data_IF_813958545194
#
_entry.id   IF_813958545194
#
_cell.length_a   1.000
_cell.length_b   1.000
_cell.length_c   1.000
_cell.angle_alpha   90.00
_cell.angle_beta   90.00
_cell.angle_gamma   90.00
#
_symmetry.space_group_name_H-M   'P 1'
#
loop_
_entity.id
_entity.type
_entity.pdbx_description
1 polymer ?
#
# COMPACT_ATOMS: atom_id res chain seq x y z
N UNK A 1 17.03 20.46 5.26
CA UNK A 1 16.01 19.94 5.53
C UNK A 1 15.01 20.77 4.16
N UNK A 2 14.05 19.45 3.24
CA UNK A 2 13.35 19.97 2.63
C UNK A 2 11.90 20.34 3.41
N UNK A 3 11.34 21.48 3.35
CA UNK A 3 10.08 22.26 4.50
C UNK A 3 9.02 22.71 4.21
N UNK A 4 9.59 23.48 2.72
CA UNK A 4 8.53 24.13 2.18
C UNK A 4 8.34 23.73 0.61
N UNK A 5 6.66 24.10 0.23
CA UNK A 5 6.24 23.30 -1.10
C UNK A 5 7.09 23.77 -1.70
N UNK A 6 7.59 25.00 -1.87
CA UNK A 6 8.49 25.32 -3.40
C UNK A 6 10.26 24.67 -3.45
N UNK A 7 10.56 24.20 -2.85
CA UNK A 7 11.33 23.28 -2.49
C UNK A 7 11.46 21.87 -2.31
N UNK A 8 10.19 21.67 -2.45
CA UNK A 8 9.09 19.98 -2.56
C UNK A 8 9.33 19.91 -3.75
N UNK A 9 8.30 20.58 -4.75
CA UNK A 9 8.71 20.96 -6.08
C UNK A 9 9.80 20.69 -6.97
N UNK A 10 10.84 21.24 -6.63
CA UNK A 10 12.10 21.93 -7.06
C UNK A 10 12.72 20.61 -7.01
N UNK A 11 13.02 20.26 -6.24
CA UNK A 11 13.44 19.27 -5.65
C UNK A 11 13.08 17.71 -6.28
N UNK A 12 11.81 16.79 -6.16
CA UNK A 12 10.87 15.90 -6.25
C UNK A 12 10.33 15.83 -7.31
N UNK A 13 10.28 17.01 -7.80
CA UNK A 13 9.73 16.94 -9.70
C UNK A 13 10.28 17.49 -10.39
N UNK A 14 10.90 18.88 -10.02
CA UNK A 14 11.54 19.70 -11.35
C UNK A 14 13.08 18.58 -11.54
N UNK A 15 13.39 18.37 -10.47
CA UNK A 15 14.87 17.59 -10.43
C UNK A 15 14.63 16.06 -10.07
N UNK A 16 13.55 15.41 -10.36
CA UNK A 16 12.86 14.22 -10.09
C UNK A 16 14.19 13.29 -9.97
N UNK A 17 14.55 13.19 -11.55
CA UNK A 17 15.78 12.05 -11.57
C UNK A 17 16.91 12.27 -10.82
N UNK A 18 17.78 13.37 -10.12
CA UNK A 18 18.46 13.43 -9.21
C UNK A 18 17.99 12.93 -8.30
N UNK A 19 16.99 13.07 -7.68
CA UNK A 19 16.45 13.05 -6.45
C UNK A 19 15.48 11.97 -6.25
N UNK A 20 15.63 11.16 -7.04
CA UNK A 20 14.43 9.72 -7.32
C UNK A 20 15.45 8.47 -6.33
N UNK A 21 15.92 8.32 -5.91
CA UNK A 21 17.03 7.27 -5.32
C UNK A 21 16.21 7.72 -3.70
N UNK A 22 16.55 5.96 -3.25
CA UNK A 22 15.97 5.79 -1.90
C UNK A 22 17.27 5.77 -1.05
N UNK A 23 16.99 6.71 0.62
CA UNK A 23 17.70 5.95 1.66
C UNK A 23 17.92 4.49 1.91
N UNK A 24 19.20 4.31 1.95
CA UNK A 24 19.47 2.85 2.52
C UNK A 24 19.34 2.54 4.23
N UNK A 25 17.96 1.77 4.38
CA UNK A 25 18.32 1.42 6.04
C UNK A 25 18.72 0.39 6.40
N UNK A 26 19.07 0.56 7.23
CA UNK A 26 19.59 -1.43 7.40
C UNK A 26 18.67 -2.09 7.86
N UNK A 27 17.79 -1.54 8.42
CA UNK A 27 16.44 -2.25 8.74
C UNK A 27 15.97 -2.92 7.29
N UNK A 28 15.49 -2.33 6.45
CA UNK A 28 15.10 -2.47 5.51
C UNK A 28 15.69 -3.18 4.74
N UNK A 29 17.33 -3.11 4.39
CA UNK A 29 18.37 -4.27 3.78
C UNK A 29 18.27 -5.51 4.50
N UNK A 30 18.11 -5.86 5.82
CA UNK A 30 18.25 -6.73 6.91
C UNK A 30 17.24 -7.89 6.34
N UNK A 31 15.69 -6.98 6.58
CA UNK A 31 14.26 -7.90 6.70
C UNK A 31 14.25 -8.01 4.98
N UNK A 32 14.31 -7.06 3.88
CA UNK A 32 13.91 -7.55 2.85
C UNK A 32 15.52 -8.02 1.48
N UNK A 33 15.95 -8.34 2.24
CA UNK A 33 16.97 -8.80 1.49
C UNK A 33 17.79 -8.30 0.87
N UNK A 34 17.76 -6.45 0.54
CA UNK A 34 18.79 -5.54 0.83
C UNK A 34 18.90 -5.17 -0.86
N UNK A 35 18.62 -6.13 -2.08
CA UNK A 35 18.98 -5.92 -3.24
C UNK A 35 17.67 -6.33 -4.40
N UNK A 36 16.37 -6.35 -3.73
CA UNK A 36 15.73 -6.56 -4.13
C UNK A 36 13.78 -6.35 -3.78
N UNK A 37 13.10 -6.10 -4.33
CA UNK A 37 11.69 -4.91 -3.89
C UNK A 37 11.28 -3.86 -5.14
N UNK A 38 10.47 -3.01 -4.58
CA UNK A 38 10.10 -1.98 -5.51
C UNK A 38 10.02 -0.87 -4.41
N UNK A 39 10.14 -1.06 -2.89
CA UNK A 39 9.93 -0.14 -2.17
C UNK A 39 11.62 0.86 -2.01
N UNK A 40 12.45 -0.24 -1.62
CA UNK A 40 13.70 0.19 -1.02
C UNK A 40 15.16 -0.05 -2.25
N UNK A 41 14.75 -0.89 -3.07
CA UNK A 41 16.24 -0.45 -4.18
C UNK A 41 15.90 0.91 -5.08
N UNK A 42 17.10 0.99 -6.12
CA UNK A 42 16.79 1.84 -6.77
C UNK A 42 17.47 1.45 -8.05
N UNK A 43 17.84 2.86 -8.68
CA UNK A 43 18.34 2.45 -10.20
C UNK A 43 17.51 1.61 -11.89
N UNK A 44 18.32 0.91 -12.48
CA UNK A 44 17.27 0.32 -13.63
C UNK A 44 16.53 -0.67 -13.06
N UNK A 45 17.09 -1.67 -12.31
CA UNK A 45 16.73 -2.56 -11.86
C UNK A 45 14.58 -1.98 -10.78
N UNK A 46 14.56 -1.26 -10.02
CA UNK A 46 13.98 -0.42 -9.58
C UNK A 46 12.89 -0.31 -10.69
N UNK A 47 13.22 0.85 -12.01
CA UNK A 47 12.10 1.04 -12.60
C UNK A 47 12.12 -0.19 -13.48
N UNK A 48 11.92 -1.06 -13.50
CA UNK A 48 11.98 -2.49 -14.14
C UNK A 48 10.98 -3.11 -13.39
N UNK A 49 10.93 -3.21 -11.67
CA UNK A 49 10.23 -3.64 -10.74
C UNK A 49 9.36 -2.74 -10.52
N UNK A 50 8.70 -1.85 -10.62
CA UNK A 50 8.21 -0.69 -10.35
C UNK A 50 7.04 -0.61 -11.47
N UNK A 51 7.89 -0.58 -12.70
CA UNK A 51 6.87 -0.12 -14.11
C UNK A 51 5.85 -1.92 -13.85
N UNK A 52 6.64 -3.31 -13.80
CA UNK A 52 6.22 -4.51 -13.83
C UNK A 52 4.89 -4.31 -12.63
N UNK A 53 5.08 -4.24 -11.31
CA UNK A 53 4.51 -4.27 -10.62
C UNK A 53 3.25 -2.93 -10.59
N UNK A 54 3.55 -2.44 -11.18
CA UNK A 54 2.10 -1.27 -11.61
C UNK A 54 1.12 -2.17 -12.88
N UNK A 55 2.13 -2.87 -13.70
CA UNK A 55 0.85 -3.57 -14.65
C UNK A 55 0.26 -4.39 -13.71
N UNK A 56 1.02 -5.29 -13.16
CA UNK A 56 -0.08 -6.11 -12.48
C UNK A 56 -1.41 -5.96 -11.33
N UNK A 57 -0.90 -4.51 -10.95
CA UNK A 57 -1.95 -4.45 -9.73
C UNK A 57 -3.14 -3.78 -10.71
N UNK A 58 -2.69 -3.11 -12.00
CA UNK A 58 -4.36 -2.65 -12.78
C UNK A 58 -4.95 -3.89 -13.01
N UNK A 59 -3.81 -5.26 -13.53
CA UNK A 59 -4.58 -6.08 -14.40
C UNK A 59 -5.36 -6.48 -13.12
N UNK A 60 -4.85 -6.85 -12.14
CA UNK A 60 -5.88 -7.15 -10.98
C UNK A 60 -6.75 -6.31 -10.58
N UNK A 61 -6.78 -5.18 -11.23
CA UNK A 61 -8.09 -4.22 -11.27
C UNK A 61 -8.27 -2.78 -10.26
N UNK A 62 -7.07 -2.52 -9.96
CA UNK A 62 -6.47 -1.04 -9.01
C UNK A 62 -6.66 -0.39 -9.93
N UNK A 63 -7.65 0.69 -9.91
CA UNK A 63 -8.04 1.97 -10.35
C UNK A 63 -9.37 1.43 -11.70
N UNK A 64 -9.88 0.29 -11.30
CA UNK A 64 -11.05 -0.08 -12.22
C UNK A 64 -12.24 -0.60 -10.99
N UNK A 65 -13.07 -1.06 -11.58
CA UNK A 65 -14.64 -1.22 -11.18
C UNK A 65 -14.18 -2.31 -9.83
N UNK A 66 -13.20 -3.53 -10.31
CA UNK A 66 -13.54 -4.57 -9.98
C UNK A 66 -12.70 -4.47 -8.31
N UNK A 67 -11.77 -3.07 -8.04
CA UNK A 67 -11.29 -3.10 -7.02
C UNK A 67 -12.09 -2.48 -6.10
N UNK A 68 -13.11 -1.42 -6.72
CA UNK A 68 -14.08 -0.57 -6.19
C UNK A 68 -15.14 -2.07 -5.39
N UNK A 69 -15.45 -3.06 -6.13
CA UNK A 69 -16.98 -4.01 -5.52
C UNK A 69 -15.92 -4.46 -4.37
N UNK A 70 -14.57 -5.09 -4.67
CA UNK A 70 -13.93 -5.80 -3.45
C UNK A 70 -13.61 -4.98 -1.91
N UNK A 71 -13.45 -3.52 -2.01
CA UNK A 71 -13.34 -2.46 -0.95
C UNK A 71 -14.69 -2.26 -0.89
N UNK A 72 -15.85 -2.66 -1.55
CA UNK A 72 -16.86 -1.89 -0.86
C UNK A 72 -17.35 -3.52 0.05
N UNK A 73 -16.88 -4.79 -0.84
CA UNK A 73 -17.22 -5.85 0.08
C UNK A 73 -16.52 -6.30 1.44
N UNK A 74 -15.45 -5.59 1.92
CA UNK A 74 -14.92 -5.35 3.33
C UNK A 74 -15.47 -4.38 3.84
N UNK A 75 -16.04 -3.12 2.93
CA UNK A 75 -16.92 -1.84 3.96
C UNK A 75 -17.91 -2.66 4.41
N UNK A 76 -18.71 -3.45 3.76
CA UNK A 76 -20.07 -4.04 4.01
C UNK A 76 -19.64 -5.03 5.47
N UNK A 77 -18.71 -5.65 5.35
CA UNK A 77 -18.03 -6.74 6.55
C UNK A 77 -17.76 -6.18 7.93
N UNK A 78 -16.86 -4.62 7.34
CA UNK A 78 -16.80 -3.72 8.50
C UNK A 78 -18.34 -3.36 9.24
N UNK A 79 -19.24 -2.79 8.37
CA UNK A 79 -20.24 -2.42 8.86
C UNK A 79 -21.36 -3.02 9.55
N UNK A 80 -21.11 -4.34 8.94
CA UNK A 80 -21.52 -5.77 9.90
C UNK A 80 -21.08 -5.70 11.02
N UNK A 81 -20.03 -5.51 11.32
CA UNK A 81 -19.17 -6.08 12.63
C UNK A 81 -19.31 -4.98 13.77
N UNK A 82 -19.48 -3.34 13.37
CA UNK A 82 -20.08 -2.64 14.34
C UNK A 82 -21.32 -2.77 14.33
N UNK A 83 -22.38 -2.91 13.98
CA UNK A 83 -23.57 -2.91 13.96
C UNK A 83 -23.77 -4.34 15.37
N UNK A 84 -22.71 -5.25 14.97
CA UNK A 84 -22.89 -6.43 16.01
C UNK A 84 -22.24 -5.76 17.47
N UNK A 85 -21.41 -5.36 17.49
CA UNK A 85 -20.71 -4.63 18.24
C UNK A 85 -21.24 -3.43 18.67
N UNK A 86 -21.96 -3.38 19.12
CA UNK A 86 -22.97 -2.13 20.40
C UNK A 86 -21.91 -1.73 21.03
N UNK A 87 -21.51 -1.16 20.94
CA UNK A 87 -20.23 -0.34 22.13
C UNK A 87 -19.38 0.41 21.74
N UNK A 88 -17.95 1.33 22.78
CA UNK A 88 -16.87 1.35 22.42
C UNK A 88 -15.83 0.43 21.34
N UNK A 89 -15.88 0.28 20.17
CA UNK A 89 -15.34 -0.33 19.70
C UNK A 89 -14.07 0.34 19.33
N UNK A 90 -12.77 0.29 19.87
CA UNK A 90 -11.35 0.38 19.38
C UNK A 90 -10.98 0.43 17.93
N UNK A 91 -11.23 1.37 17.24
CA UNK A 91 -11.28 1.55 15.53
C UNK A 91 -10.09 1.23 15.02
N UNK A 92 -9.51 1.23 15.61
CA UNK A 92 -7.80 0.89 15.31
C UNK A 92 -7.19 -0.38 14.26
N UNK A 93 -7.84 -1.27 14.85
CA UNK A 93 -7.94 -2.93 15.06
C UNK A 93 -8.61 -3.17 13.45
N UNK A 94 -10.56 -2.98 13.81
CA UNK A 94 -10.95 -3.34 12.55
C UNK A 94 -11.09 -2.53 11.53
N UNK A 95 -10.06 -1.59 11.20
CA UNK A 95 -9.49 -0.89 9.90
C UNK A 95 -8.61 -1.33 9.64
N UNK A 96 -7.61 -1.65 10.16
CA UNK A 96 -6.47 -2.52 9.80
C UNK A 96 -6.77 -3.86 9.25
N UNK A 97 -7.84 -4.57 10.01
CA UNK A 97 -8.31 -5.78 9.04
C UNK A 97 -9.16 -5.40 8.20
N UNK A 98 -9.76 -4.50 7.89
CA UNK A 98 -10.94 -4.18 6.92
C UNK A 98 -9.58 -3.80 5.31
N UNK A 99 -8.54 -3.11 5.78
CA UNK A 99 -7.80 -2.72 4.84
C UNK A 99 -6.74 -3.71 4.45
N UNK A 100 -6.41 -4.67 5.56
CA UNK A 100 -5.47 -5.62 5.03
C UNK A 100 -6.37 -6.92 4.37
N UNK A 101 -7.57 -7.01 4.33
CA UNK A 101 -8.29 -7.97 3.60
C UNK A 101 -8.49 -7.58 2.30
N UNK A 102 -8.73 -6.28 1.94
CA UNK A 102 -8.60 -5.76 0.80
C UNK A 102 -7.49 -6.61 -0.17
N UNK A 103 -5.75 -6.12 0.47
CA UNK A 103 -4.88 -6.74 -0.06
C UNK A 103 -4.21 -8.06 -0.36
N UNK A 104 -5.33 -8.48 0.72
CA UNK A 104 -5.01 -9.96 1.21
C UNK A 104 -5.67 -10.62 -0.09
N UNK A 105 -7.19 -10.32 -0.14
CA UNK A 105 -8.16 -10.83 -0.99
C UNK A 105 -7.50 -10.24 -2.55
N UNK A 106 -7.29 -9.10 -2.73
CA UNK A 106 -6.47 -9.01 -4.06
C UNK A 106 -5.34 -9.86 -4.63
N UNK A 107 -4.28 -10.41 -3.58
CA UNK A 107 -3.01 -11.11 -3.81
C UNK A 107 -3.29 -12.64 -3.43
N UNK A 108 -3.76 -13.16 -2.60
CA UNK A 108 -3.98 -14.41 -1.88
C UNK A 108 -5.07 -14.88 -2.45
N UNK A 109 -6.42 -14.34 -2.39
CA UNK A 109 -7.83 -14.40 -2.55
C UNK A 109 -8.59 -14.76 -1.30
N UNK A 110 -7.55 -14.24 -0.51
CA UNK A 110 -7.98 -14.90 1.29
C UNK A 110 -8.48 -13.49 2.05
N UNK A 111 -9.48 -13.98 3.07
CA UNK A 111 -9.97 -12.95 4.00
C UNK A 111 -9.92 -13.47 5.00
N UNK A 112 -9.66 -12.68 6.19
CA UNK A 112 -9.58 -12.56 7.45
C UNK A 112 -10.79 -12.22 8.20
N UNK A 113 -11.58 -12.89 9.64
CA UNK A 113 -12.53 -12.74 10.26
C UNK A 113 -12.33 -11.61 10.44
N UNK A 114 -13.64 -10.38 11.07
CA UNK A 114 -13.01 -9.53 12.30
C UNK A 114 -12.51 -9.72 13.57
N UNK A 115 -11.52 -9.48 14.10
CA UNK A 115 -11.22 -9.97 15.54
C UNK A 115 -11.68 -8.99 16.24
N UNK A 116 -11.90 -8.47 17.25
CA UNK A 116 -12.52 -7.58 18.38
C UNK A 116 -11.67 -7.98 19.56
#
# INVERSE_FOLDING_TARGET
MVSDLSSIKKYFVQNAELFSNRWRNHVTDTFMGGVNGVVQIDGPKWREQRRFALHVLRDFGVGRALMEGKIMDEVNAFAAYLRLNQGRVAMSSPIAVCVGNVINNMLFGMRFPQVG
#
